data_IF_406498394690
#
_entry.id   IF_406498394690
#
_cell.length_a   1.000
_cell.length_b   1.000
_cell.length_c   1.000
_cell.angle_alpha   90.00
_cell.angle_beta   90.00
_cell.angle_gamma   90.00
#
_symmetry.space_group_name_H-M   'P 1'
#
loop_
_entity.id
_entity.type
_entity.pdbx_description
1 polymer ?
#
# COMPACT_ATOMS: atom_id res chain seq x y z
N UNK A 1 50.12 50.05 -33.97
CA UNK A 1 49.49 48.46 -33.98
C UNK A 1 49.94 48.01 -32.73
N UNK A 2 48.33 46.96 -32.86
CA UNK A 2 47.49 46.88 -31.09
C UNK A 2 47.71 45.71 -32.24
N UNK A 3 47.79 44.51 -30.96
CA UNK A 3 47.69 42.94 -31.35
C UNK A 3 46.65 42.92 -30.64
N UNK A 4 45.80 41.57 -31.52
CA UNK A 4 44.46 41.40 -30.45
C UNK A 4 44.86 40.36 -29.14
N UNK A 5 44.50 40.36 -28.70
CA UNK A 5 44.18 39.75 -27.10
C UNK A 5 43.83 38.07 -27.63
N UNK A 6 44.03 37.11 -27.49
CA UNK A 6 43.84 35.46 -27.54
C UNK A 6 43.20 35.59 -26.03
N UNK A 7 41.44 35.26 -26.04
CA UNK A 7 41.00 34.08 -25.28
C UNK A 7 41.44 32.78 -24.79
N UNK A 8 41.59 32.44 -23.55
CA UNK A 8 41.50 31.51 -23.01
C UNK A 8 40.49 29.92 -23.39
N UNK A 9 40.93 29.03 -24.30
CA UNK A 9 40.01 28.07 -23.95
C UNK A 9 39.84 27.16 -23.20
N UNK A 10 38.60 27.15 -22.35
CA UNK A 10 37.94 26.51 -21.39
C UNK A 10 38.29 25.27 -21.48
N UNK A 11 38.92 24.48 -21.25
CA UNK A 11 38.84 22.66 -21.37
C UNK A 11 37.67 22.60 -19.67
N UNK A 12 36.94 22.22 -20.36
CA UNK A 12 35.63 21.41 -19.25
C UNK A 12 36.06 20.17 -19.07
N UNK A 13 36.52 19.51 -18.04
CA UNK A 13 36.27 17.92 -17.59
C UNK A 13 35.33 18.10 -17.28
N UNK A 14 34.78 17.22 -17.81
CA UNK A 14 33.33 16.79 -17.19
C UNK A 14 33.55 15.54 -16.15
N UNK A 15 33.41 16.17 -14.62
CA UNK A 15 33.52 14.95 -14.16
C UNK A 15 32.13 14.10 -14.14
N UNK A 16 32.38 12.83 -14.64
CA UNK A 16 30.73 11.99 -14.65
C UNK A 16 30.96 11.63 -13.40
N UNK A 17 29.98 12.11 -12.46
CA UNK A 17 29.07 11.93 -10.86
C UNK A 17 28.71 10.88 -11.53
N UNK A 18 29.01 9.60 -11.39
CA UNK A 18 28.60 8.00 -11.13
C UNK A 18 28.25 8.26 -9.89
N UNK A 19 26.89 8.58 -9.62
CA UNK A 19 26.38 8.38 -8.61
C UNK A 19 25.32 7.59 -8.50
N UNK A 20 25.75 6.55 -8.47
CA UNK A 20 24.31 5.03 -8.70
C UNK A 20 23.89 5.60 -7.01
N UNK A 21 22.45 6.71 -7.17
CA UNK A 21 21.79 6.65 -6.21
C UNK A 21 20.93 5.45 -6.19
N UNK A 22 20.94 4.44 -5.01
CA UNK A 22 19.71 3.03 -5.09
C UNK A 22 18.33 3.77 -5.63
N UNK A 23 17.82 3.29 -6.66
CA UNK A 23 16.68 3.48 -7.22
C UNK A 23 15.48 3.35 -6.53
N UNK A 24 14.81 4.63 -6.45
CA UNK A 24 14.12 4.99 -5.51
C UNK A 24 12.69 4.10 -6.34
N UNK A 25 11.50 3.56 -5.55
CA UNK A 25 10.57 3.14 -6.36
C UNK A 25 9.77 3.96 -6.96
N UNK A 26 9.51 3.55 -8.34
CA UNK A 26 8.59 4.76 -9.73
C UNK A 26 7.86 5.28 -9.22
N UNK A 27 7.67 6.78 -8.79
CA UNK A 27 6.51 7.61 -8.58
C UNK A 27 5.45 7.13 -8.90
N UNK A 28 4.80 6.75 -8.92
CA UNK A 28 3.14 5.95 -9.76
C UNK A 28 2.05 5.22 -9.17
N UNK A 29 2.02 4.96 -8.28
CA UNK A 29 0.98 5.01 -7.20
C UNK A 29 1.94 5.50 -6.33
N UNK A 30 1.54 5.99 -4.98
CA UNK A 30 1.11 5.90 -3.61
C UNK A 30 0.57 5.24 -2.92
N UNK A 31 0.80 4.15 -1.97
CA UNK A 31 -0.01 3.47 -1.28
C UNK A 31 0.79 2.74 -0.69
N UNK A 32 -0.37 1.60 0.12
CA UNK A 32 0.05 0.62 0.78
C UNK A 32 0.32 -0.48 0.05
N UNK A 33 0.85 -0.58 -1.19
CA UNK A 33 1.24 -2.19 -1.70
C UNK A 33 2.91 -1.77 -2.49
N UNK A 34 3.75 -2.49 -2.33
CA UNK A 34 4.76 -2.54 -3.53
C UNK A 34 4.94 -3.63 -4.28
N UNK A 35 5.18 -3.51 -5.71
CA UNK A 35 5.24 -4.75 -6.45
C UNK A 35 7.15 -4.54 -6.69
N UNK A 36 7.75 -5.81 -6.30
CA UNK A 36 9.11 -5.88 -6.57
C UNK A 36 8.94 -6.87 -7.49
N UNK A 37 9.89 -7.02 -8.76
CA UNK A 37 9.78 -8.64 -9.27
C UNK A 37 11.36 -8.07 -9.68
N UNK A 38 12.12 -9.30 -10.27
CA UNK A 38 12.94 -9.64 -11.08
C UNK A 38 12.29 -10.32 -12.49
N UNK A 39 13.08 -10.21 -13.49
CA UNK A 39 12.74 -11.11 -15.05
C UNK A 39 13.66 -10.77 -15.81
N UNK A 40 14.02 -11.79 -16.62
CA UNK A 40 14.91 -11.62 -17.49
C UNK A 40 14.16 -11.87 -18.78
N UNK A 41 13.12 -12.32 -19.31
CA UNK A 41 12.54 -12.29 -20.47
C UNK A 41 11.29 -11.34 -20.60
N UNK A 42 10.35 -10.86 -19.83
CA UNK A 42 9.52 -10.15 -19.62
C UNK A 42 8.63 -10.71 -18.90
N UNK A 43 8.81 -12.09 -18.33
CA UNK A 43 7.24 -12.88 -18.19
C UNK A 43 7.01 -12.37 -16.83
N UNK A 44 8.12 -12.23 -15.98
CA UNK A 44 7.30 -11.77 -14.14
C UNK A 44 7.46 -10.67 -14.86
N UNK A 45 7.87 -9.95 -15.50
CA UNK A 45 7.71 -8.00 -15.59
C UNK A 45 6.30 -8.13 -16.29
N UNK A 46 5.36 -8.50 -16.89
CA UNK A 46 4.10 -8.44 -17.03
C UNK A 46 3.77 -8.68 -16.17
N UNK A 47 3.77 -10.10 -15.37
CA UNK A 47 2.74 -10.02 -13.98
C UNK A 47 2.83 -9.38 -13.20
N UNK A 48 4.17 -8.38 -12.95
CA UNK A 48 4.04 -7.46 -11.97
C UNK A 48 3.27 -5.96 -12.66
N UNK A 49 3.64 -5.57 -13.79
CA UNK A 49 3.12 -4.63 -14.28
C UNK A 49 1.31 -4.51 -14.01
N UNK A 50 0.82 -6.24 -14.53
CA UNK A 50 -0.62 -6.50 -14.06
C UNK A 50 -1.03 -6.06 -12.79
N UNK A 51 -0.20 -6.52 -11.70
CA UNK A 51 -0.70 -6.23 -10.40
C UNK A 51 -0.48 -4.89 -10.44
N UNK A 52 0.41 -3.76 -10.71
CA UNK A 52 0.38 -2.63 -10.24
C UNK A 52 -1.07 -2.00 -11.25
N UNK A 53 -1.27 -2.58 -12.61
CA UNK A 53 -2.51 -1.28 -13.42
C UNK A 53 -3.88 -1.94 -12.41
N UNK A 54 -4.26 -2.80 -11.55
CA UNK A 54 -4.90 -3.23 -10.86
C UNK A 54 -5.24 -2.56 -9.54
N UNK A 55 -3.92 -2.44 -9.02
CA UNK A 55 -3.81 -1.96 -8.07
C UNK A 55 -3.43 -0.37 -8.00
N UNK A 56 -2.64 0.13 -8.65
CA UNK A 56 -2.44 1.46 -8.87
C UNK A 56 -1.16 1.77 -7.94
N UNK A 57 -0.07 0.87 -7.74
CA UNK A 57 0.82 0.91 -6.12
C UNK A 57 1.95 0.96 -7.36
N UNK A 58 3.04 1.09 -6.19
CA UNK A 58 4.69 1.70 -6.75
C UNK A 58 5.27 -0.28 -6.73
N UNK A 59 5.88 0.22 -8.37
CA UNK A 59 6.44 -1.14 -9.08
C UNK A 59 7.91 -0.86 -8.72
N UNK A 60 8.88 -1.90 -8.26
CA UNK A 60 10.41 -1.47 -8.61
C UNK A 60 11.17 -3.02 -9.36
N UNK A 61 11.99 -2.57 -10.08
CA UNK A 61 12.47 -3.77 -10.32
C UNK A 61 13.72 -4.60 -9.78
N UNK A 62 13.77 -5.39 -9.05
CA UNK A 62 15.15 -6.07 -8.56
C UNK A 62 16.21 -6.00 -9.64
N UNK A 63 16.83 -5.13 -10.08
CA UNK A 63 18.25 -5.53 -10.86
C UNK A 63 19.30 -6.08 -10.23
N UNK A 64 20.24 -7.51 -11.23
CA UNK A 64 21.40 -7.63 -10.54
C UNK A 64 22.55 -6.65 -11.10
N UNK A 65 23.88 -6.66 -10.42
CA UNK A 65 24.36 -5.60 -10.54
C UNK A 65 25.27 -6.19 -11.67
N UNK A 66 25.49 -7.01 -12.14
CA UNK A 66 25.69 -7.66 -13.92
C UNK A 66 24.84 -7.90 -14.71
N UNK A 67 23.96 -7.67 -15.57
CA UNK A 67 22.68 -7.99 -16.38
C UNK A 67 23.62 -9.90 -16.72
N UNK A 68 22.40 -10.12 -16.93
CA UNK A 68 22.41 -11.78 -17.29
C UNK A 68 22.49 -12.08 -18.79
N UNK A 69 23.37 -12.74 -19.60
CA UNK A 69 23.45 -13.11 -20.80
C UNK A 69 22.09 -13.14 -21.51
N UNK A 70 22.30 -12.78 -22.63
CA UNK A 70 21.07 -12.86 -23.87
C UNK A 70 21.15 -14.55 -23.76
N UNK A 71 22.14 -14.63 -23.91
CA UNK A 71 22.28 -16.51 -23.78
C UNK A 71 21.62 -17.26 -23.15
N UNK A 72 20.68 -18.29 -23.05
CA UNK A 72 19.93 -19.23 -22.52
C UNK A 72 21.31 -20.00 -21.38
N UNK A 73 22.07 -20.65 -22.31
CA UNK A 73 22.84 -21.47 -21.74
C UNK A 73 23.68 -20.55 -20.63
N UNK A 74 24.46 -19.60 -21.31
CA UNK A 74 25.52 -18.65 -20.35
C UNK A 74 24.25 -18.26 -19.21
N UNK A 75 23.33 -17.60 -19.03
CA UNK A 75 22.48 -17.32 -17.86
C UNK A 75 22.60 -18.83 -17.03
N UNK A 76 22.01 -20.16 -17.59
CA UNK A 76 21.89 -21.32 -16.63
C UNK A 76 23.45 -21.47 -16.11
N UNK A 77 23.97 -21.32 -16.32
CA UNK A 77 26.04 -21.49 -15.88
C UNK A 77 25.59 -20.64 -14.91
N UNK A 78 25.49 -19.32 -15.11
CA UNK A 78 25.45 -18.23 -14.00
C UNK A 78 24.75 -18.73 -13.05
N UNK A 79 23.35 -18.92 -13.25
CA UNK A 79 22.32 -19.03 -11.93
C UNK A 79 22.96 -20.15 -11.40
N UNK A 80 23.59 -21.40 -11.74
CA UNK A 80 23.66 -22.59 -11.12
C UNK A 80 24.61 -22.05 -10.02
N UNK A 81 25.72 -21.51 -10.65
CA UNK A 81 26.72 -21.07 -9.92
C UNK A 81 26.86 -19.74 -8.57
N UNK A 82 25.84 -18.97 -9.12
CA UNK A 82 25.32 -18.00 -7.84
C UNK A 82 24.20 -18.58 -6.88
N UNK A 83 23.39 -19.68 -7.27
CA UNK A 83 22.92 -21.12 -6.75
C UNK A 83 23.81 -21.51 -5.19
N UNK A 84 24.74 -22.01 -6.09
CA UNK A 84 25.79 -22.88 -4.92
C UNK A 84 26.09 -21.67 -3.91
N UNK A 85 26.66 -20.72 -4.40
CA UNK A 85 27.84 -19.60 -3.97
C UNK A 85 26.36 -19.29 -2.49
N UNK A 86 25.06 -18.99 -2.97
CA UNK A 86 23.92 -18.62 -1.99
C UNK A 86 23.92 -19.90 -0.78
N UNK A 87 23.87 -20.52 -1.56
CA UNK A 87 24.16 -21.89 -0.17
C UNK A 87 25.42 -21.68 0.60
N UNK A 88 26.40 -21.23 0.56
CA UNK A 88 27.44 -21.08 1.77
C UNK A 88 27.49 -19.64 1.89
N UNK A 89 26.20 -18.96 1.56
CA UNK A 89 25.91 -17.63 2.35
C UNK A 89 26.39 -16.53 1.11
N UNK A 90 27.31 -17.08 0.21
CA UNK A 90 27.76 -15.59 -1.04
C UNK A 90 26.63 -15.05 -1.86
N UNK A 91 25.83 -13.85 -1.12
CA UNK A 91 24.52 -13.28 -2.32
C UNK A 91 25.69 -12.64 -3.28
N UNK A 92 25.04 -13.01 -4.60
CA UNK A 92 25.37 -12.10 -6.10
C UNK A 92 24.98 -10.52 -5.50
N UNK A 93 25.92 -9.58 -5.91
CA UNK A 93 25.25 -8.10 -5.64
C UNK A 93 24.23 -7.84 -6.68
N UNK A 94 23.66 -6.88 -6.18
CA UNK A 94 22.61 -6.10 -6.80
C UNK A 94 22.37 -4.54 -6.95
N UNK A 95 21.84 -3.87 -7.68
CA UNK A 95 21.96 -2.62 -7.96
C UNK A 95 20.84 -2.05 -6.79
N UNK A 96 19.25 -2.64 -6.79
CA UNK A 96 18.23 -2.21 -6.26
C UNK A 96 18.39 -2.26 -4.55
N UNK A 97 17.78 -1.38 -4.09
CA UNK A 97 18.00 -1.37 -2.47
C UNK A 97 16.44 -0.29 -2.35
N UNK A 98 15.49 -0.53 -0.87
CA UNK A 98 14.72 0.05 -0.67
C UNK A 98 15.34 0.50 0.69
N UNK A 99 15.02 1.65 1.36
CA UNK A 99 15.33 2.02 2.69
C UNK A 99 14.42 1.70 4.04
N UNK A 100 13.22 2.13 3.95
CA UNK A 100 12.40 1.07 4.17
C UNK A 100 11.20 0.66 3.76
N UNK A 101 10.10 0.28 4.49
CA UNK A 101 8.82 -0.91 4.01
C UNK A 101 8.04 -0.06 4.58
N UNK A 102 7.75 1.25 5.45
CA UNK A 102 7.35 1.36 7.04
C UNK A 102 5.60 1.82 6.10
N UNK A 103 5.65 2.50 5.19
CA UNK A 103 4.16 2.84 4.43
C UNK A 103 3.66 1.97 3.26
N UNK A 104 4.21 0.68 3.53
CA UNK A 104 3.50 -0.88 2.72
C UNK A 104 2.84 -2.02 3.65
N UNK A 105 1.74 -2.08 3.43
CA UNK A 105 1.12 -2.96 3.83
C UNK A 105 1.36 -4.61 3.66
N UNK A 106 1.58 -4.38 2.21
CA UNK A 106 2.03 -5.20 1.38
C UNK A 106 2.93 -5.47 0.60
N UNK A 107 4.03 -6.29 0.83
CA UNK A 107 5.46 -6.18 -0.49
C UNK A 107 4.94 -7.84 -1.76
N UNK A 108 5.53 -7.11 -2.53
CA UNK A 108 4.47 -8.19 -3.97
C UNK A 108 5.84 -8.33 -4.22
N UNK A 109 6.24 -9.92 -4.02
CA UNK A 109 7.62 -10.35 -4.65
C UNK A 109 7.56 -11.58 -5.79
N UNK A 110 8.16 -10.84 -7.47
CA UNK A 110 7.81 -11.41 -8.21
C UNK A 110 9.30 -12.02 -8.65
N UNK A 111 9.42 -13.19 -9.17
CA UNK A 111 10.62 -13.78 -9.48
C UNK A 111 10.47 -14.78 -10.56
N UNK A 112 11.10 -15.42 -11.69
CA UNK A 112 11.66 -16.57 -12.13
C UNK A 112 11.66 -17.96 -11.30
N UNK A 113 11.03 -18.41 -11.62
CA UNK A 113 11.73 -20.08 -10.84
C UNK A 113 13.04 -20.26 -11.71
N UNK A 114 13.80 -20.55 -11.04
CA UNK A 114 15.40 -21.04 -11.64
C UNK A 114 15.85 -22.61 -10.65
N UNK A 115 15.77 -23.17 -11.51
CA UNK A 115 16.50 -24.74 -10.96
C UNK A 115 15.34 -25.24 -9.36
N UNK A 116 14.18 -24.71 -10.05
CA UNK A 116 13.24 -24.89 -8.41
C UNK A 116 13.38 -23.79 -7.41
N UNK A 117 14.28 -23.17 -7.68
CA UNK A 117 15.12 -21.53 -6.19
C UNK A 117 14.34 -19.93 -7.30
N UNK A 118 14.03 -19.30 -6.11
CA UNK A 118 13.61 -17.99 -6.18
C UNK A 118 14.95 -17.80 -6.95
N UNK A 119 14.56 -17.22 -8.32
CA UNK A 119 16.00 -16.56 -9.53
C UNK A 119 16.62 -15.37 -8.06
N UNK A 120 18.37 -15.93 -8.15
CA UNK A 120 19.28 -15.27 -7.59
C UNK A 120 19.21 -13.65 -7.20
N UNK A 121 18.68 -12.78 -8.35
CA UNK A 121 18.81 -11.26 -7.49
C UNK A 121 17.64 -11.23 -6.76
N UNK A 122 16.31 -11.56 -6.56
CA UNK A 122 15.24 -11.49 -5.57
C UNK A 122 16.05 -12.43 -4.24
N UNK A 123 16.32 -13.52 -4.73
CA UNK A 123 17.42 -14.04 -2.86
C UNK A 123 18.00 -12.86 -2.46
N UNK A 124 19.17 -12.57 -3.24
CA UNK A 124 19.92 -11.46 -2.86
C UNK A 124 18.91 -9.84 -2.05
N UNK A 125 18.20 -9.89 -2.43
CA UNK A 125 17.11 -8.27 -2.27
C UNK A 125 16.46 -9.07 -0.69
N UNK A 126 15.93 -10.31 -0.87
CA UNK A 126 15.35 -10.47 0.59
C UNK A 126 16.18 -11.18 1.16
N UNK A 127 17.05 -11.41 1.34
CA UNK A 127 18.15 -11.55 2.28
C UNK A 127 18.62 -9.78 3.31
N UNK A 128 19.07 -8.63 1.74
CA UNK A 128 19.79 -7.91 2.25
C UNK A 128 18.33 -7.02 2.99
N UNK A 129 17.20 -7.35 2.76
CA UNK A 129 16.20 -6.70 3.78
C UNK A 129 14.73 -7.16 4.21
N UNK A 130 16.31 -8.07 5.25
CA UNK A 130 14.97 -9.12 5.73
C UNK A 130 14.58 -9.01 7.38
N UNK A 131 15.69 -7.97 7.75
CA UNK A 131 14.74 -7.44 9.10
C UNK A 131 13.86 -6.23 8.45
N UNK A 132 14.45 -5.38 7.94
CA UNK A 132 13.18 -4.40 7.44
C UNK A 132 11.97 -5.13 6.70
N UNK A 133 11.56 -6.16 6.51
CA UNK A 133 10.70 -6.76 5.96
C UNK A 133 10.11 -7.51 7.28
N UNK A 134 10.57 -7.65 8.22
CA UNK A 134 9.88 -8.03 9.26
C UNK A 134 8.74 -7.47 10.03
N UNK A 135 7.68 -8.06 10.05
CA UNK A 135 6.52 -7.98 10.61
C UNK A 135 5.42 -7.23 9.12
N UNK A 136 6.30 -7.39 7.83
CA UNK A 136 5.29 -7.04 7.08
C UNK A 136 5.35 -8.20 6.55
N UNK A 137 3.69 -8.18 5.84
CA UNK A 137 3.17 -9.21 4.78
C UNK A 137 3.54 -9.53 3.26
N UNK A 138 3.92 -10.89 3.47
CA UNK A 138 4.86 -10.60 1.59
C UNK A 138 4.15 -11.63 0.77
N UNK A 139 3.63 -11.25 -0.41
CA UNK A 139 2.48 -11.56 -1.38
C UNK A 139 3.88 -12.45 -2.34
N UNK A 140 4.16 -13.29 -2.52
CA UNK A 140 5.02 -13.93 -3.59
C UNK A 140 4.27 -14.23 -5.17
N UNK A 141 4.75 -13.83 -6.11
CA UNK A 141 4.37 -14.44 -7.49
C UNK A 141 5.55 -14.98 -8.25
N UNK A 142 5.47 -16.09 -8.75
CA UNK A 142 6.81 -16.45 -9.82
C UNK A 142 6.22 -17.33 -11.15
N UNK A 143 7.00 -16.94 -11.92
CA UNK A 143 6.68 -17.57 -13.30
C UNK A 143 7.80 -18.71 -13.61
N UNK A 144 7.10 -20.04 -13.98
CA UNK A 144 8.16 -20.53 -14.19
C UNK A 144 7.93 -21.22 -16.14
N UNK A 145 8.70 -22.34 -16.20
CA UNK A 145 8.22 -23.52 -17.42
C UNK A 145 7.04 -24.32 -16.92
N UNK A 146 7.22 -24.81 -16.04
CA UNK A 146 6.11 -26.03 -15.49
C UNK A 146 6.55 -26.18 -13.92
N UNK A 147 7.91 -25.57 -13.14
CA UNK A 147 8.06 -26.06 -12.37
C UNK A 147 7.03 -25.42 -11.12
N UNK A 148 7.01 -26.41 -9.86
CA UNK A 148 6.29 -25.71 -8.56
C UNK A 148 7.17 -24.60 -8.21
N UNK A 149 6.00 -23.48 -7.43
CA UNK A 149 6.52 -22.73 -6.68
C UNK A 149 6.88 -23.09 -4.99
N UNK A 150 6.39 -24.54 -4.62
CA UNK A 150 6.39 -25.08 -2.98
C UNK A 150 7.78 -24.67 -2.54
N UNK A 151 9.11 -24.85 -3.05
CA UNK A 151 10.78 -24.71 -2.89
C UNK A 151 11.33 -23.03 -2.63
N UNK A 152 11.18 -22.72 -3.55
CA UNK A 152 11.27 -21.12 -3.23
C UNK A 152 10.17 -20.70 -2.52
N UNK A 153 8.99 -20.89 -2.12
CA UNK A 153 8.31 -20.02 -1.27
C UNK A 153 9.23 -20.73 0.43
N UNK A 154 9.71 -22.02 0.24
CA UNK A 154 10.07 -22.38 1.44
C UNK A 154 11.43 -21.45 1.92
N UNK A 155 12.17 -21.29 0.54
CA UNK A 155 13.43 -20.51 0.68
C UNK A 155 12.91 -18.79 1.03
N UNK A 156 11.95 -18.35 0.37
CA UNK A 156 11.94 -17.25 1.10
C UNK A 156 11.05 -17.26 2.81
N UNK A 157 10.63 -18.05 2.68
CA UNK A 157 10.39 -18.23 4.51
C UNK A 157 11.68 -17.91 4.79
N UNK A 158 12.52 -18.72 4.91
CA UNK A 158 13.67 -18.91 5.51
C UNK A 158 14.56 -17.59 5.68
N UNK A 159 14.12 -16.91 4.64
CA UNK A 159 15.15 -15.64 4.13
C UNK A 159 14.44 -14.33 5.18
N UNK A 160 12.93 -14.35 5.14
CA UNK A 160 12.46 -13.12 5.80
C UNK A 160 11.43 -14.09 6.92
N UNK A 161 12.11 -14.79 7.53
CA UNK A 161 11.11 -15.33 8.80
C UNK A 161 10.64 -14.68 10.16
N UNK A 162 10.88 -13.14 9.85
CA UNK A 162 10.10 -12.16 10.46
C UNK A 162 8.84 -12.28 9.53
N UNK A 163 8.70 -11.94 8.32
CA UNK A 163 7.54 -11.36 7.72
C UNK A 163 6.23 -12.55 7.85
N UNK A 164 5.12 -12.53 7.23
CA UNK A 164 3.97 -13.27 7.01
C UNK A 164 3.91 -13.11 5.62
N UNK A 165 3.80 -14.69 5.41
CA UNK A 165 3.61 -14.69 3.97
C UNK A 165 2.01 -14.87 3.33
N UNK A 166 1.60 -14.76 2.66
CA UNK A 166 0.02 -14.53 2.06
C UNK A 166 0.04 -15.88 0.93
N UNK A 167 -1.57 -15.79 1.14
CA UNK A 167 -1.39 -16.69 -0.75
C UNK A 167 -0.61 -17.00 -1.87
N UNK A 168 -0.09 -18.02 -3.03
CA UNK A 168 0.55 -17.58 -3.85
C UNK A 168 0.26 -17.34 -4.98
N UNK A 169 0.95 -16.43 -6.16
CA UNK A 169 0.62 -17.00 -7.74
C UNK A 169 1.71 -17.65 -8.32
N UNK A 170 1.61 -18.26 -8.78
CA UNK A 170 2.66 -19.05 -10.00
C UNK A 170 1.17 -18.96 -11.47
N UNK A 171 2.10 -18.37 -12.18
CA UNK A 171 2.05 -18.90 -13.50
C UNK A 171 3.09 -19.37 -14.68
N UNK A 172 2.68 -20.75 -15.23
CA UNK A 172 3.08 -21.36 -16.15
C UNK A 172 3.37 -21.26 -17.49
N UNK A 173 4.08 -21.49 -18.39
CA UNK A 173 4.09 -21.50 -19.58
C UNK A 173 2.76 -21.75 -20.31
N UNK A 174 1.60 -22.66 -19.83
CA UNK A 174 0.73 -23.01 -19.78
C UNK A 174 -0.19 -22.07 -19.24
N UNK A 175 -0.21 -21.15 -18.45
CA UNK A 175 -1.03 -20.42 -17.98
C UNK A 175 -0.94 -18.73 -18.27
N UNK A 176 -0.09 -18.73 -18.71
CA UNK A 176 0.13 -17.34 -19.00
C UNK A 176 -0.56 -16.17 -19.93
N UNK A 177 -1.34 -16.88 -20.76
CA UNK A 177 -2.48 -16.60 -21.08
C UNK A 177 -3.18 -16.33 -20.48
N UNK A 178 -3.41 -16.73 -19.09
CA UNK A 178 -4.70 -16.52 -18.65
C UNK A 178 -4.45 -15.03 -17.67
N UNK A 179 -3.37 -14.75 -17.35
CA UNK A 179 -2.73 -13.73 -16.54
C UNK A 179 -3.61 -13.07 -15.91
N UNK A 180 -4.56 -12.28 -16.76
CA UNK A 180 -5.05 -10.80 -16.32
C UNK A 180 -6.50 -11.80 -15.29
N UNK A 181 -6.99 -13.10 -15.51
CA UNK A 181 -7.78 -13.22 -14.64
C UNK A 181 -7.37 -13.83 -13.57
N UNK A 182 -6.32 -14.63 -13.45
CA UNK A 182 -5.52 -15.39 -12.27
C UNK A 182 -4.58 -14.37 -11.46
N UNK A 183 -4.38 -13.25 -11.84
CA UNK A 183 -3.68 -12.32 -11.38
C UNK A 183 -5.28 -11.55 -10.55
N UNK A 184 -6.35 -11.04 -10.61
CA UNK A 184 -7.29 -10.67 -10.50
C UNK A 184 -8.03 -11.35 -9.13
N UNK A 185 -8.27 -12.91 -9.69
CA UNK A 185 -8.81 -13.89 -8.34
C UNK A 185 -7.82 -14.04 -7.41
N UNK A 186 -6.64 -13.93 -7.71
CA UNK A 186 -5.41 -13.65 -6.52
C UNK A 186 -5.55 -12.63 -5.46
N UNK A 187 -5.39 -11.33 -6.36
CA UNK A 187 -5.45 -10.21 -5.43
C UNK A 187 -7.02 -9.96 -4.44
N UNK A 188 -8.28 -10.85 -5.08
CA UNK A 188 -9.28 -10.31 -4.50
C UNK A 188 -8.99 -11.88 -3.11
N UNK A 189 -8.55 -13.09 -3.36
CA UNK A 189 -8.28 -13.39 -1.98
C UNK A 189 -7.36 -13.14 -1.25
N UNK A 190 -6.42 -11.98 -1.76
CA UNK A 190 -5.40 -11.25 -0.47
C UNK A 190 -6.42 -10.00 0.72
N UNK A 191 -7.53 -9.58 -0.40
CA UNK A 191 -8.20 -8.76 0.58
C UNK A 191 -7.80 -7.29 -0.22
N UNK A 192 -7.15 -7.11 -1.19
CA UNK A 192 -6.60 -5.79 -1.50
C UNK A 192 -6.96 -5.33 -2.85
N UNK A 193 -7.01 -4.12 -2.92
CA UNK A 193 -7.53 -3.58 -3.66
C UNK A 193 -6.99 -2.09 -4.25
N UNK A 194 -7.57 -1.72 -5.51
CA UNK A 194 -6.82 -0.46 -5.73
C UNK A 194 -7.09 0.92 -4.61
N UNK A 195 -8.64 0.53 -4.44
CA UNK A 195 -9.23 1.53 -3.51
C UNK A 195 -8.64 1.50 -1.57
N UNK A 196 -8.15 0.72 -1.33
CA UNK A 196 -7.26 0.09 -0.33
C UNK A 196 -5.79 0.59 -0.64
N UNK A 197 -5.42 0.64 -1.53
CA UNK A 197 -3.71 0.94 -1.86
C UNK A 197 -3.43 2.40 -1.74
N UNK A 198 -4.51 3.37 -1.65
CA UNK A 198 -4.45 4.39 -0.99
C UNK A 198 -4.62 5.09 0.66
N UNK A 199 -3.68 5.59 0.83
CA UNK A 199 -3.91 6.34 2.47
C UNK A 199 -4.69 7.12 2.10
N UNK A 200 -5.80 6.81 1.91
CA UNK A 200 -7.48 7.79 2.02
C UNK A 200 -6.77 9.20 2.26
N UNK A 201 -6.05 9.92 1.78
CA UNK A 201 -6.18 11.33 1.47
C UNK A 201 -7.75 12.11 1.29
N UNK A 202 -8.30 11.50 0.70
CA UNK A 202 -9.86 12.00 0.87
C UNK A 202 -10.76 11.66 1.99
N UNK A 203 -10.64 12.74 2.30
CA UNK A 203 -11.17 13.31 4.06
C UNK A 203 -13.19 12.89 3.53
N UNK A 204 -13.43 12.26 2.52
CA UNK A 204 -14.79 11.65 2.70
C UNK A 204 -15.14 10.94 2.79
N UNK A 205 -16.31 11.06 3.38
CA UNK A 205 -16.72 9.76 3.92
C UNK A 205 -18.07 9.15 3.20
N UNK A 206 -18.38 8.13 3.23
CA UNK A 206 -19.89 7.33 2.77
C UNK A 206 -20.81 6.59 3.40
N UNK A 207 -21.37 7.05 4.19
CA UNK A 207 -22.77 6.48 4.96
C UNK A 207 -23.58 5.71 4.16
N UNK A 208 -23.66 4.47 4.26
CA UNK A 208 -25.01 3.72 4.32
C UNK A 208 -25.59 3.42 5.06
N UNK A 209 -27.28 3.73 4.80
CA UNK A 209 -28.09 3.71 5.48
C UNK A 209 -29.42 3.01 5.06
N UNK A 210 -29.97 1.72 5.37
CA UNK A 210 -30.32 1.02 4.43
C UNK A 210 -30.06 0.65 3.15
N UNK A 211 -30.65 1.15 2.54
CA UNK A 211 -30.55 1.17 0.87
C UNK A 211 -30.10 2.60 0.38
N UNK A 212 -29.92 3.48 0.87
CA UNK A 212 -29.60 4.90 0.90
C UNK A 212 -27.82 5.17 1.15
N UNK A 213 -27.17 5.88 0.34
CA UNK A 213 -25.71 6.36 0.47
C UNK A 213 -25.89 7.87 0.44
N UNK A 214 -25.07 8.16 1.74
CA UNK A 214 -24.92 9.85 1.80
C UNK A 214 -23.67 10.14 1.89
N UNK A 215 -23.12 11.11 1.64
CA UNK A 215 -21.48 11.75 1.59
C UNK A 215 -21.37 12.53 2.83
N UNK A 216 -20.19 12.47 3.50
CA UNK A 216 -20.13 13.61 4.51
C UNK A 216 -18.34 13.89 4.06
N UNK A 217 -18.26 15.26 4.53
CA UNK A 217 -16.79 15.64 4.31
C UNK A 217 -16.06 15.78 5.60
N UNK A 218 -14.81 14.92 6.16
CA UNK A 218 -14.36 14.84 7.23
C UNK A 218 -13.40 16.15 7.64
N UNK A 219 -13.29 16.59 8.58
CA UNK A 219 -11.61 17.75 9.06
C UNK A 219 -10.58 17.23 8.80
N UNK A 220 -9.60 17.85 8.45
CA UNK A 220 -8.52 17.65 8.30
C UNK A 220 -7.78 17.87 10.09
N UNK A 221 -7.78 17.04 11.10
CA UNK A 221 -7.46 16.86 12.27
C UNK A 221 -7.11 15.62 12.64
N UNK A 222 -6.28 15.43 13.76
CA UNK A 222 -6.35 13.63 13.83
C UNK A 222 -7.55 12.82 14.27
N UNK A 223 -8.61 13.28 15.14
CA UNK A 223 -9.31 12.79 15.20
C UNK A 223 -10.27 11.90 14.07
N UNK A 224 -10.08 12.95 13.34
CA UNK A 224 -11.23 12.42 11.95
C UNK A 224 -10.28 11.15 11.00
N UNK A 225 -9.04 11.57 11.07
CA UNK A 225 -7.83 10.76 10.87
C UNK A 225 -7.88 9.37 11.41
N UNK A 226 -7.71 9.39 12.54
CA UNK A 226 -8.31 7.99 13.40
C UNK A 226 -9.21 7.86 13.18
N UNK A 227 -10.62 8.07 13.45
CA UNK A 227 -11.88 7.48 12.67
C UNK A 227 -11.74 7.03 11.18
N UNK A 228 -11.38 7.67 10.12
CA UNK A 228 -11.39 7.14 9.23
C UNK A 228 -10.23 5.82 8.56
N UNK A 229 -9.33 5.72 9.39
CA UNK A 229 -8.32 4.45 9.46
C UNK A 229 -8.87 3.64 10.19
N UNK A 230 -10.12 3.65 10.28
CA UNK A 230 -11.24 2.22 11.10
C UNK A 230 -12.07 2.12 10.20
N UNK A 231 -12.05 2.48 9.51
CA UNK A 231 -12.83 2.02 7.89
C UNK A 231 -12.52 0.70 7.58
N UNK A 232 -13.49 0.12 7.13
CA UNK A 232 -15.11 0.19 7.07
C UNK A 232 -15.53 -0.21 8.55
N UNK A 233 -16.61 0.46 9.21
CA UNK A 233 -17.25 0.37 10.46
C UNK A 233 -18.67 0.33 9.84
N UNK A 234 -19.68 -0.85 10.91
CA UNK A 234 -20.82 -1.13 11.08
C UNK A 234 -21.13 -1.01 12.49
N UNK A 235 -22.01 0.03 12.48
CA UNK A 235 -22.57 0.21 14.16
C UNK A 235 -24.23 0.50 13.91
N UNK A 236 -24.37 0.37 15.22
CA UNK A 236 -26.13 0.88 15.58
C UNK A 236 -25.95 2.48 16.13
N UNK A 237 -26.24 3.50 15.31
CA UNK A 237 -26.48 4.84 15.98
C UNK A 237 -27.61 4.90 17.15
N UNK A 238 -27.41 5.15 18.21
CA UNK A 238 -28.84 5.52 19.32
C UNK A 238 -28.83 7.26 19.46
N UNK A 239 -29.94 6.78 19.17
CA UNK A 239 -31.19 8.05 19.27
C UNK A 239 -30.87 8.92 20.75
N UNK A 240 -30.63 10.08 20.69
CA UNK A 240 -30.10 10.56 22.38
C UNK A 240 -30.77 12.08 21.90
N UNK A 241 -31.72 12.29 23.29
CA UNK A 241 -32.47 13.20 23.55
C UNK A 241 -33.04 13.50 22.47
N UNK A 242 -34.59 12.47 21.83
CA UNK A 242 -35.38 12.78 20.91
C UNK A 242 -34.94 13.55 19.43
N UNK A 243 -34.20 12.75 18.84
CA UNK A 243 -33.44 13.15 17.90
C UNK A 243 -32.53 14.71 17.93
N UNK A 244 -31.95 14.79 18.91
CA UNK A 244 -31.02 15.87 18.98
C UNK A 244 -30.19 15.35 18.51
N UNK A 245 -29.67 14.19 18.49
CA UNK A 245 -28.26 13.37 18.12
C UNK A 245 -28.52 12.03 18.11
N UNK A 246 -27.48 11.70 17.06
CA UNK A 246 -27.01 9.88 16.80
C UNK A 246 -26.17 9.59 17.65
N UNK A 247 -25.60 8.51 18.22
CA UNK A 247 -24.49 8.51 18.88
C UNK A 247 -23.75 7.27 19.28
N UNK A 248 -22.67 6.87 18.96
CA UNK A 248 -22.17 5.44 18.85
C UNK A 248 -20.69 5.65 19.98
N UNK A 249 -19.91 4.71 20.09
CA UNK A 249 -19.21 4.46 20.99
C UNK A 249 -18.47 3.77 20.38
N UNK A 250 -17.24 4.42 19.71
CA UNK A 250 -16.13 3.51 19.34
C UNK A 250 -15.28 3.03 20.29
N UNK A 251 -14.41 1.92 19.84
CA UNK A 251 -13.61 1.34 20.66
C UNK A 251 -12.75 0.71 20.00
N UNK A 252 -11.18 1.01 20.86
CA UNK A 252 -10.68 2.41 22.03
C UNK A 252 -11.55 3.50 21.13
N UNK A 253 -11.48 4.13 22.31
CA UNK A 253 -11.82 5.56 22.00
C UNK A 253 -11.12 6.44 21.04
N UNK A 254 -11.92 7.38 19.94
CA UNK A 254 -10.66 8.14 19.04
C UNK A 254 -9.86 9.05 19.95
N UNK A 255 -8.67 9.03 19.33
CA UNK A 255 -7.86 10.71 19.69
C UNK A 255 -8.19 11.86 19.62
N UNK A 256 -7.90 12.56 20.53
CA UNK A 256 -8.38 13.79 21.31
C UNK A 256 -6.93 14.43 21.32
N UNK A 257 -5.88 14.14 21.11
CA UNK A 257 -4.60 14.85 21.82
C UNK A 257 -4.33 15.70 20.08
N UNK A 258 -4.18 16.89 20.69
CA UNK A 258 -3.85 18.12 19.68
C UNK A 258 -4.81 18.31 19.01
N UNK A 259 -6.03 18.14 19.27
CA UNK A 259 -7.12 18.39 18.82
C UNK A 259 -8.11 20.06 19.17
N UNK A 260 -8.15 20.82 18.25
CA UNK A 260 -8.99 21.96 18.72
C UNK A 260 -10.18 21.38 18.93
N UNK A 261 -10.99 22.20 20.41
CA UNK A 261 -12.04 22.01 21.02
C UNK A 261 -13.16 23.13 20.96
N UNK A 262 -13.98 23.06 20.83
CA UNK A 262 -14.95 24.12 21.03
C UNK A 262 -15.71 24.01 19.65
N UNK A 263 -16.73 23.78 19.34
CA UNK A 263 -18.03 24.21 18.49
C UNK A 263 -18.99 24.72 18.97
N UNK A 264 -20.28 25.09 18.20
CA UNK A 264 -21.61 25.07 18.28
C UNK A 264 -22.31 24.16 16.70
N UNK A 265 -22.76 23.00 16.73
CA UNK A 265 -22.66 22.36 15.88
C UNK A 265 -24.32 22.34 15.51
N UNK A 266 -24.34 22.12 14.01
CA UNK A 266 -25.58 22.35 13.30
C UNK A 266 -25.51 21.21 12.77
N UNK A 267 -26.96 20.64 12.54
CA UNK A 267 -27.76 19.96 11.94
C UNK A 267 -26.65 18.84 10.75
N UNK A 268 -26.00 17.87 10.64
CA UNK A 268 -24.76 17.60 9.83
C UNK A 268 -23.64 16.95 10.39
N UNK A 269 -23.61 17.90 11.29
CA UNK A 269 -22.00 18.04 12.69
C UNK A 269 -21.83 16.75 13.01
N UNK A 270 -20.60 15.89 12.14
CA UNK A 270 -20.00 14.83 13.11
C UNK A 270 -19.10 15.22 14.00
N UNK A 271 -19.45 15.14 15.21
CA UNK A 271 -18.44 15.47 16.70
C UNK A 271 -17.84 14.43 17.53
N UNK A 272 -17.02 14.30 18.19
CA UNK A 272 -16.69 14.15 19.41
C UNK A 272 -16.89 14.62 20.56
N UNK A 273 -17.87 14.27 21.61
CA UNK A 273 -18.11 14.83 23.23
C UNK A 273 -17.01 13.96 23.88
N UNK A 274 -16.61 14.73 24.50
CA UNK A 274 -14.89 13.87 24.90
C UNK A 274 -15.29 13.61 26.57
N UNK A 275 -16.08 14.52 27.56
CA UNK A 275 -16.25 13.80 28.39
C UNK A 275 -16.83 12.21 28.68
N UNK A 276 -17.66 11.87 27.10
CA UNK A 276 -18.02 10.68 27.47
C UNK A 276 -17.43 9.54 25.97
N UNK A 277 -16.31 10.29 25.25
CA UNK A 277 -15.84 9.29 24.49
C UNK A 277 -16.78 8.47 23.10
N UNK A 278 -17.84 9.12 23.00
CA UNK A 278 -18.82 8.73 22.00
C UNK A 278 -18.67 9.97 20.50
N UNK A 279 -19.40 9.29 19.35
CA UNK A 279 -19.49 10.12 18.33
C UNK A 279 -20.90 10.16 18.31
N UNK A 280 -21.10 11.72 17.98
CA UNK A 280 -22.30 12.21 17.76
C UNK A 280 -22.83 12.88 16.41
N UNK A 281 -23.76 12.72 15.84
CA UNK A 281 -24.18 13.15 14.56
C UNK A 281 -25.24 14.21 14.91
N UNK A 282 -24.95 15.24 14.53
CA UNK A 282 -26.27 16.64 15.42
C UNK A 282 -27.69 16.15 13.83
N UNK A 283 -28.42 15.93 14.51
CA UNK A 283 -29.78 16.19 13.75
C UNK A 283 -30.69 17.84 13.80
N UNK A 284 -30.32 18.39 15.18
CA UNK A 284 -30.59 19.61 15.62
C UNK A 284 -29.34 20.65 15.89
N UNK A 285 -29.16 21.71 15.47
CA UNK A 285 -28.23 23.00 16.37
C UNK A 285 -28.56 23.12 17.70
N UNK A 286 -27.34 22.98 18.53
CA UNK A 286 -26.58 23.23 19.35
C UNK A 286 -26.08 24.38 19.49
N UNK A 287 -25.93 24.77 20.84
CA UNK A 287 -25.06 25.86 21.75
C UNK A 287 -23.38 25.44 21.64
N UNK A 288 -22.94 26.22 21.82
CA UNK A 288 -21.30 26.02 21.61
C UNK A 288 -21.24 25.60 22.74
N UNK A 289 -20.09 24.90 22.94
CA UNK A 289 -19.43 23.62 23.98
C UNK A 289 -18.03 23.30 23.55
N UNK A 290 -17.58 23.81 24.87
CA UNK A 290 -15.61 23.22 24.48
C UNK A 290 -15.71 21.98 25.02
N UNK A 291 -16.60 20.90 25.20
CA UNK A 291 -16.47 19.51 24.88
C UNK A 291 -16.68 18.62 23.76
N UNK A 292 -16.86 19.57 22.92
CA UNK A 292 -17.19 19.01 21.48
C UNK A 292 -16.06 19.33 20.34
N UNK A 293 -15.30 18.23 19.92
CA UNK A 293 -14.21 18.14 18.63
C UNK A 293 -15.39 17.81 17.25
N UNK A 294 -15.08 18.99 16.40
CA UNK A 294 -15.76 18.70 14.85
C UNK A 294 -14.79 17.84 14.63
N UNK A 295 -14.97 16.54 13.73
CA UNK A 295 -14.65 15.96 13.18
C UNK A 295 -15.66 15.59 11.73
N UNK A 296 -16.03 15.99 11.22
CA UNK A 296 -16.78 16.64 9.68
C UNK A 296 -18.30 16.71 9.64
N UNK A 297 -18.91 17.10 8.53
CA UNK A 297 -19.97 17.13 8.42
C UNK A 297 -20.58 16.09 7.49
N UNK A 298 -22.00 16.18 7.29
CA UNK A 298 -22.96 15.18 6.62
C UNK A 298 -23.55 16.67 5.69
N UNK A 299 -23.57 16.19 3.73
CA UNK A 299 -24.39 17.33 3.30
C UNK A 299 -25.81 17.29 3.36
N UNK A 300 -26.11 18.20 3.54
CA UNK A 300 -27.63 18.41 3.45
C UNK A 300 -28.78 17.73 2.73
N UNK A 301 -28.88 17.25 2.06
CA UNK A 301 -29.22 15.69 1.13
C UNK A 301 -29.19 14.60 2.12
N UNK A 302 -27.92 14.52 2.67
CA UNK A 302 -27.80 13.13 3.33
C UNK A 302 -29.14 12.75 4.76
N UNK A 303 -29.11 14.45 5.82
CA UNK A 303 -29.50 14.35 6.71
C UNK A 303 -30.89 13.48 7.02
N UNK A 304 -31.70 13.53 5.74
CA UNK A 304 -33.58 13.12 5.99
C UNK A 304 -33.24 11.86 6.18
N UNK A 305 -32.17 11.20 6.05
CA UNK A 305 -31.80 9.57 6.09
C UNK A 305 -31.51 9.34 7.63
N UNK A 306 -31.05 10.24 8.53
CA UNK A 306 -30.45 10.04 10.09
C UNK A 306 -31.33 10.66 10.58
N UNK A 307 -32.42 11.56 10.32
CA UNK A 307 -33.42 12.64 10.95
C UNK A 307 -34.91 11.48 11.56
N UNK A 308 -34.33 10.40 11.71
CA UNK A 308 -35.99 9.86 12.24
C UNK A 308 -35.52 8.93 13.22
N UNK A 309 -37.01 8.99 13.84
CA UNK A 309 -36.64 8.46 15.63
C UNK A 309 -36.35 7.04 15.97
N UNK A 310 -35.76 6.69 16.98
CA UNK A 310 -34.84 5.69 17.32
C UNK A 310 -33.86 5.10 16.87
N UNK A 311 -33.48 3.75 16.49
CA UNK A 311 -31.56 3.24 16.87
C UNK A 311 -31.71 3.45 15.11
N UNK A 312 -30.67 3.61 14.38
CA UNK A 312 -30.04 3.15 13.07
C UNK A 312 -29.16 2.71 12.73
N UNK A 313 -29.21 1.47 12.13
CA UNK A 313 -28.15 0.89 11.59
C UNK A 313 -27.25 1.26 10.47
N UNK A 314 -25.89 1.81 10.93
CA UNK A 314 -25.22 2.32 9.42
C UNK A 314 -24.11 1.97 9.18
N UNK A 315 -23.73 2.24 8.56
CA UNK A 315 -21.99 1.35 7.47
C UNK A 315 -21.45 2.74 7.21
N UNK A 316 -19.98 3.17 7.76
CA UNK A 316 -18.95 3.45 7.65
C UNK A 316 -18.06 3.44 6.35
N UNK A 317 -17.74 3.69 5.31
CA UNK A 317 -16.75 3.54 4.19
C UNK A 317 -16.00 4.50 3.86
N UNK A 318 -14.84 4.36 3.68
CA UNK A 318 -14.03 5.21 2.71
C UNK A 318 -14.57 6.01 1.59
N UNK A 319 -14.35 6.96 1.15
CA UNK A 319 -15.25 7.33 -0.71
C UNK A 319 -13.75 7.58 -1.14
#
# INVERSE_FOLDING_TARGET
LILPEQQPENSGSGDEDDSTDPADPTPGGNGRYLVLYCSRTGSTERVAQQIQKVLDCDILEVEPQVAYDSDYNGMLSRAQEELAAIRQGNYPAIKTSVEDFDDYDIVFAGYPIWYSSIATPMQTFLHNHASKLSGKRIALFATSGSSSISTSVDEARVLCSGATFTETLLLTSSTLSQMESRVSAWLETLGVSRENNYPSTSMNLKITVGNRTITATMEDNAAAKDFLSRLPLEVTLNDYNNITEKIFYPSPALTTTGVTRGCAPVPGDITIYVPWNNVAIFCKSWSQSNDLIKIGHIDADGMAALNVTGNIAVKFERQ
#
